data_IF_546669510870
#
_entry.id   IF_546669510870
#
_cell.length_a   1.000
_cell.length_b   1.000
_cell.length_c   1.000
_cell.angle_alpha   90.00
_cell.angle_beta   90.00
_cell.angle_gamma   90.00
#
_symmetry.space_group_name_H-M   'P 1'
#
loop_
_entity.id
_entity.type
_entity.pdbx_description
1 polymer ?
#
# COMPACT_ATOMS: atom_id res chain seq x y z
N UNK A 1 3.05 8.51 27.26
CA UNK A 1 2.50 8.50 25.77
C UNK A 1 1.87 7.49 25.73
N UNK A 2 0.86 6.89 25.28
CA UNK A 2 0.39 5.63 25.17
C UNK A 2 0.00 5.43 23.81
N UNK A 3 0.73 4.75 22.28
CA UNK A 3 0.74 4.93 20.95
C UNK A 3 -0.96 4.74 20.39
N UNK A 4 -1.78 3.84 21.24
CA UNK A 4 -3.15 3.29 20.86
C UNK A 4 -2.96 3.03 19.36
N UNK A 5 -2.22 2.11 18.94
CA UNK A 5 -2.18 2.08 17.54
C UNK A 5 -3.35 1.16 16.71
N UNK A 6 -4.08 0.39 18.00
CA UNK A 6 -5.31 -0.41 16.84
C UNK A 6 -6.44 0.67 16.98
N UNK A 7 -6.50 1.58 17.82
CA UNK A 7 -7.41 2.59 17.79
C UNK A 7 -7.39 3.89 16.85
N UNK A 8 -5.73 3.99 16.60
CA UNK A 8 -5.88 5.42 15.46
C UNK A 8 -5.13 4.80 13.79
N UNK A 9 -4.68 3.28 13.87
CA UNK A 9 -4.53 2.87 12.31
C UNK A 9 -5.73 2.71 11.70
N UNK A 10 -7.11 2.51 11.99
CA UNK A 10 -8.28 2.48 11.48
C UNK A 10 -8.82 4.18 10.76
N UNK A 11 -8.23 5.30 11.88
CA UNK A 11 -8.73 6.34 11.63
C UNK A 11 -7.36 7.18 10.47
N UNK A 12 -6.43 6.33 10.09
CA UNK A 12 -5.44 6.86 9.05
C UNK A 12 -5.98 6.18 7.85
N UNK A 13 -6.68 5.34 7.80
CA UNK A 13 -7.08 4.50 6.85
C UNK A 13 -8.00 5.54 5.97
N UNK A 14 -8.94 5.50 7.26
CA UNK A 14 -10.16 6.56 6.89
C UNK A 14 -9.67 7.51 6.12
N UNK A 15 -8.48 8.66 6.81
CA UNK A 15 -8.50 9.86 5.98
C UNK A 15 -7.76 9.33 4.86
N UNK A 16 -7.09 8.41 4.60
CA UNK A 16 -6.72 8.20 3.25
C UNK A 16 -7.17 7.77 2.14
N UNK A 17 -8.39 6.95 2.37
CA UNK A 17 -9.66 6.71 1.67
C UNK A 17 -10.44 8.02 1.50
N UNK A 18 -10.48 9.17 2.34
CA UNK A 18 -11.57 9.80 2.02
C UNK A 18 -10.83 11.02 1.15
N UNK A 19 -9.05 11.28 1.57
CA UNK A 19 -8.51 12.17 0.39
C UNK A 19 -8.13 11.78 -0.87
N UNK A 20 -8.38 9.96 -0.89
CA UNK A 20 -7.87 9.47 -1.94
C UNK A 20 -6.69 9.81 -2.84
N UNK A 21 -5.80 9.28 -1.33
CA UNK A 21 -4.23 9.29 -1.35
C UNK A 21 -3.30 9.12 -2.15
N UNK A 22 -4.12 7.75 -2.39
CA UNK A 22 -3.16 6.81 -3.30
C UNK A 22 -3.50 7.30 -4.86
N UNK A 23 -4.49 7.52 -5.12
CA UNK A 23 -4.86 8.22 -6.87
C UNK A 23 -3.99 9.13 -6.87
N UNK A 24 -3.96 10.11 -5.73
CA UNK A 24 -2.91 11.57 -5.97
C UNK A 24 -1.89 10.84 -5.88
N UNK A 25 -1.18 9.90 -5.22
CA UNK A 25 0.34 9.49 -5.20
C UNK A 25 0.64 8.85 -6.99
N UNK A 26 -0.24 8.21 -7.32
CA UNK A 26 -0.50 7.76 -8.61
C UNK A 26 -0.11 9.16 -9.58
N UNK A 27 -1.39 10.02 -9.82
CA UNK A 27 -1.75 11.15 -10.44
C UNK A 27 -0.35 11.55 -10.56
N UNK A 28 1.01 12.13 -9.22
CA UNK A 28 1.77 13.15 -9.50
C UNK A 28 3.05 12.09 -10.12
N UNK A 29 3.00 10.80 -9.86
CA UNK A 29 4.00 9.78 -10.83
C UNK A 29 3.23 9.74 -12.53
N UNK A 30 2.08 10.27 -13.03
CA UNK A 30 1.98 9.50 -14.08
C UNK A 30 2.90 8.93 -14.87
N UNK A 31 3.52 10.43 -15.39
CA UNK A 31 4.69 10.63 -16.89
C UNK A 31 5.84 10.05 -16.83
N UNK A 32 6.22 9.70 -15.61
CA UNK A 32 7.39 9.32 -14.77
C UNK A 32 7.28 7.42 -15.19
N UNK A 33 9.05 7.14 -15.47
CA UNK A 33 9.22 5.71 -15.26
C UNK A 33 8.36 5.09 -14.63
N UNK A 34 7.70 3.64 -15.11
CA UNK A 34 6.93 2.67 -14.78
C UNK A 34 7.69 1.95 -13.45
N UNK A 35 7.53 1.74 -12.57
CA UNK A 35 7.96 -0.01 -11.71
C UNK A 35 6.48 -0.31 -11.55
N UNK A 36 6.51 -1.62 -12.41
CA UNK A 36 5.34 -2.88 -11.74
C UNK A 36 5.66 -4.01 -10.84
N UNK A 37 5.15 -4.49 -9.79
CA UNK A 37 5.64 -5.28 -8.82
C UNK A 37 4.29 -6.35 -9.40
N UNK A 38 4.33 -7.34 -10.33
CA UNK A 38 3.47 -8.26 -10.41
C UNK A 38 3.03 -8.86 -8.92
N UNK A 39 1.65 -9.07 -8.93
CA UNK A 39 1.18 -9.27 -7.51
C UNK A 39 0.31 -11.44 -8.01
N UNK A 40 1.35 -12.12 -7.22
CA UNK A 40 0.60 -13.24 -7.59
C UNK A 40 -0.68 -13.14 -6.85
N UNK A 41 -1.83 -13.71 -7.42
CA UNK A 41 -2.54 -13.80 -7.06
C UNK A 41 -3.56 -14.81 -5.79
N UNK A 42 -3.97 -14.76 -4.88
CA UNK A 42 -4.07 -15.54 -3.55
C UNK A 42 -5.43 -16.19 -3.85
N UNK A 43 -5.53 -17.81 -4.14
CA UNK A 43 -6.80 -18.03 -3.49
C UNK A 43 -7.55 -17.36 -2.74
N UNK A 44 -8.74 -17.25 -3.10
CA UNK A 44 -10.19 -16.89 -2.39
C UNK A 44 -10.72 -18.04 -1.65
N UNK A 45 -10.26 -18.47 -0.80
CA UNK A 45 -10.46 -19.94 0.25
C UNK A 45 -9.77 -19.49 1.18
N UNK A 46 -10.56 -20.20 2.54
CA UNK A 46 -9.83 -19.78 3.92
C UNK A 46 -9.41 -18.32 4.18
N UNK A 47 -9.03 -18.46 5.44
CA UNK A 47 -7.99 -17.47 6.19
C UNK A 47 -6.99 -17.05 5.53
N UNK A 48 -6.52 -15.32 5.91
CA UNK A 48 -5.31 -14.86 5.82
C UNK A 48 -4.85 -15.24 6.81
N UNK A 49 -3.41 -15.71 6.88
CA UNK A 49 -2.07 -16.22 7.57
C UNK A 49 -0.92 -15.70 7.88
N UNK A 50 -0.33 -15.95 8.64
CA UNK A 50 1.03 -14.61 8.97
C UNK A 50 1.82 -14.78 7.24
N UNK A 51 1.91 -15.86 6.40
CA UNK A 51 2.53 -15.93 5.05
C UNK A 51 1.69 -14.51 4.04
N UNK A 52 0.50 -14.39 3.95
CA UNK A 52 0.16 -13.64 3.20
C UNK A 52 0.30 -12.10 3.83
N UNK A 53 0.53 -11.77 4.82
CA UNK A 53 0.24 -10.66 5.93
C UNK A 53 2.18 -9.79 5.32
N UNK A 54 3.05 -11.05 5.97
CA UNK A 54 4.52 -11.05 4.89
C UNK A 54 4.61 -10.39 3.93
N UNK A 55 4.02 -11.36 2.74
CA UNK A 55 4.16 -11.04 1.71
C UNK A 55 3.48 -9.71 0.61
N UNK A 56 2.68 -9.38 1.61
CA UNK A 56 1.98 -8.26 1.04
C UNK A 56 2.44 -6.83 1.84
N UNK A 57 2.58 -6.88 3.51
CA UNK A 57 3.37 -5.76 3.93
C UNK A 57 4.93 -5.03 3.14
N UNK A 58 5.60 -6.56 2.47
CA UNK A 58 7.29 -6.11 1.92
C UNK A 58 7.06 -5.34 0.51
N UNK A 59 5.75 -6.23 -0.23
CA UNK A 59 5.26 -5.69 -1.25
C UNK A 59 5.10 -4.17 -1.16
N UNK A 60 4.09 -3.53 -0.66
CA UNK A 60 3.87 -2.39 -0.27
C UNK A 60 4.97 -1.49 0.48
N UNK A 61 6.03 -1.92 1.03
CA UNK A 61 7.28 -0.85 1.32
C UNK A 61 7.71 -0.53 -0.02
N UNK A 62 7.73 -1.95 -0.76
CA UNK A 62 9.24 -1.44 -2.34
C UNK A 62 7.95 -0.33 -3.31
N UNK A 63 6.78 -0.50 -3.17
CA UNK A 63 5.79 -0.26 -3.85
C UNK A 63 6.07 1.15 -3.52
N UNK A 64 5.53 1.84 -2.10
CA UNK A 64 5.97 3.18 -1.46
C UNK A 64 7.16 3.91 -1.45
N UNK A 65 8.20 2.98 -1.56
CA UNK A 65 9.64 3.55 -1.65
C UNK A 65 9.69 3.91 -2.65
N UNK A 66 9.43 3.31 -4.30
CA UNK A 66 9.49 3.64 -5.81
C UNK A 66 8.52 4.90 -5.96
N UNK A 67 6.93 4.92 -5.44
CA UNK A 67 6.49 5.89 -5.24
C UNK A 67 7.00 7.41 -5.04
N UNK A 68 7.88 6.98 -3.69
CA UNK A 68 8.36 8.31 -2.78
C UNK A 68 9.76 8.53 -3.90
N UNK A 69 10.76 7.70 -4.51
CA UNK A 69 11.32 8.21 -5.31
C UNK A 69 10.87 8.50 -6.71
N UNK A 70 9.70 9.07 -7.28
CA UNK A 70 9.11 9.63 -8.24
C UNK A 70 8.81 8.21 -9.39
N UNK A 71 8.96 7.14 -9.19
CA UNK A 71 8.24 6.27 -10.11
C UNK A 71 6.97 6.12 -10.23
N UNK A 72 6.10 5.96 -11.55
CA UNK A 72 5.23 5.35 -11.51
C UNK A 72 4.90 3.98 -11.30
N UNK A 73 4.22 4.00 -10.30
CA UNK A 73 3.91 2.28 -9.43
C UNK A 73 2.64 2.17 -8.86
N UNK A 74 1.55 1.77 -10.18
CA UNK A 74 0.23 1.74 -10.11
C UNK A 74 -0.07 -0.20 -9.78
#
# INVERSE_FOLDING_TARGET
MKANLSEREPKIIEFWEEKKIYKKIQEKNKNNKSYILHDGPPYANGPIHIGHALNKILKDIIIKYKSMKGFYSP
#
